data_IF_835769026305
#
_entry.id   IF_835769026305
#
_cell.length_a   1.000
_cell.length_b   1.000
_cell.length_c   1.000
_cell.angle_alpha   90.00
_cell.angle_beta   90.00
_cell.angle_gamma   90.00
#
_symmetry.space_group_name_H-M   'P 1'
#
loop_
_entity.id
_entity.type
_entity.pdbx_description
1 polymer ?
#
# COMPACT_ATOMS: atom_id res chain seq x y z
N UNK A 1 -1.55 9.66 -8.13
CA UNK A 1 -2.05 9.01 -8.55
C UNK A 1 -3.29 8.27 -9.67
N UNK A 2 -3.25 8.25 -11.02
CA UNK A 2 -4.26 7.89 -11.89
C UNK A 2 -5.01 6.80 -11.16
N UNK A 3 -6.52 6.88 -11.69
CA UNK A 3 -7.30 5.98 -11.19
C UNK A 3 -7.03 4.57 -12.12
N UNK A 4 -6.56 4.60 -13.23
CA UNK A 4 -6.80 3.77 -14.07
C UNK A 4 -5.41 2.81 -13.70
N UNK A 5 -3.97 3.45 -12.71
CA UNK A 5 -2.87 3.00 -12.45
C UNK A 5 -3.06 2.35 -11.16
N UNK A 6 -4.13 2.75 -10.24
CA UNK A 6 -4.72 2.39 -9.08
C UNK A 6 -5.06 0.64 -9.23
N UNK A 7 -6.44 0.53 -10.56
CA UNK A 7 -6.68 -0.43 -10.92
C UNK A 7 -6.00 -1.49 -11.19
N UNK A 8 -4.98 -1.00 -12.40
CA UNK A 8 -3.77 -2.10 -12.64
C UNK A 8 -3.11 -2.60 -11.50
N UNK A 9 -2.55 -1.41 -10.42
CA UNK A 9 -1.72 -2.16 -9.09
C UNK A 9 -2.58 -3.66 -8.81
N UNK A 10 -4.00 -3.54 -8.42
CA UNK A 10 -4.94 -4.37 -7.44
C UNK A 10 -4.59 -5.41 -8.63
N UNK A 11 -4.98 -5.60 -9.63
CA UNK A 11 -5.06 -6.81 -10.46
C UNK A 11 -3.78 -7.53 -10.64
N UNK A 12 -2.28 -6.66 -10.81
CA UNK A 12 -1.34 -7.03 -11.14
C UNK A 12 -0.56 -6.59 -9.41
N UNK A 13 -0.50 -6.62 -8.59
CA UNK A 13 0.15 -6.14 -7.50
C UNK A 13 1.54 -6.26 -7.17
N UNK A 14 2.19 -7.30 -8.22
CA UNK A 14 3.73 -7.56 -8.27
C UNK A 14 4.18 -6.18 -8.69
N UNK A 15 3.33 -5.17 -9.44
CA UNK A 15 3.68 -3.99 -9.95
C UNK A 15 3.96 -3.22 -8.69
N UNK A 16 3.44 -3.81 -7.97
CA UNK A 16 3.32 -2.38 -6.84
C UNK A 16 5.00 -2.04 -6.45
N UNK A 17 5.83 -2.84 -6.70
CA UNK A 17 7.37 -3.06 -6.11
C UNK A 17 8.21 -1.65 -7.10
N UNK A 18 7.30 -1.36 -8.24
CA UNK A 18 8.02 -0.19 -9.15
C UNK A 18 7.34 1.05 -8.95
N UNK A 19 6.44 0.85 -7.99
CA UNK A 19 5.83 2.53 -7.35
C UNK A 19 6.52 3.14 -7.06
N UNK A 20 7.55 4.61 -7.56
CA UNK A 20 7.51 5.19 -6.84
C UNK A 20 6.77 5.93 -5.57
N UNK A 21 7.46 6.00 -4.32
CA UNK A 21 7.32 5.72 -3.33
C UNK A 21 6.43 7.66 -3.30
N UNK A 22 7.03 8.18 -4.15
CA UNK A 22 6.34 9.81 -4.20
C UNK A 22 5.00 10.07 -4.64
N UNK A 23 4.64 8.50 -5.67
CA UNK A 23 3.29 8.73 -6.11
C UNK A 23 2.26 7.92 -5.03
N UNK A 24 2.65 6.94 -4.78
CA UNK A 24 1.58 6.28 -3.12
C UNK A 24 1.70 7.32 -2.01
N UNK A 25 2.58 8.04 -2.05
CA UNK A 25 2.84 8.64 -0.14
C UNK A 25 1.24 9.43 -0.20
N UNK A 26 1.50 10.40 -1.37
CA UNK A 26 0.54 11.50 -1.47
C UNK A 26 -0.96 10.56 -1.04
N UNK A 27 -1.58 9.65 -2.31
CA UNK A 27 -2.60 8.64 -2.12
C UNK A 27 -2.94 8.25 -0.05
N UNK A 28 -1.85 7.96 0.34
CA UNK A 28 -2.05 8.10 1.68
C UNK A 28 -2.75 8.99 2.72
N UNK A 29 -1.39 9.70 2.23
CA UNK A 29 -2.40 11.35 3.61
C UNK A 29 -3.24 11.62 2.91
N UNK A 30 -3.89 11.79 1.44
CA UNK A 30 -5.17 12.17 0.88
C UNK A 30 -6.18 11.68 1.52
N UNK A 31 -6.41 9.99 1.11
CA UNK A 31 -7.44 9.25 2.21
C UNK A 31 -6.91 8.60 2.76
N UNK A 32 -7.14 9.00 3.81
CA UNK A 32 -6.35 8.83 5.37
C UNK A 32 -7.32 6.99 5.49
N UNK A 33 -8.05 6.65 4.72
CA UNK A 33 -9.02 5.32 5.38
C UNK A 33 -9.32 4.89 4.18
N UNK A 34 -8.25 4.84 2.98
CA UNK A 34 -7.77 4.49 2.22
C UNK A 34 -7.30 3.06 2.48
N UNK A 35 -8.03 1.71 3.03
CA UNK A 35 -7.40 0.40 3.32
C UNK A 35 -5.92 -0.14 2.35
N UNK A 36 -6.68 -0.11 1.07
CA UNK A 36 -5.97 -0.35 -0.26
C UNK A 36 -4.64 0.53 -0.59
N UNK A 37 -5.48 1.56 -0.47
CA UNK A 37 -3.48 2.61 -0.27
C UNK A 37 -2.89 2.14 0.64
N UNK A 38 -3.31 2.41 2.12
CA UNK A 38 -2.10 1.75 2.96
C UNK A 38 -1.47 0.54 2.73
N UNK A 39 -2.03 -0.47 1.91
CA UNK A 39 -1.80 -1.85 1.91
C UNK A 39 -0.52 -1.68 0.86
N UNK A 40 -0.58 -1.07 -0.35
CA UNK A 40 -0.14 -0.97 -1.42
C UNK A 40 1.11 -0.43 -1.24
N UNK A 41 1.31 0.77 -0.08
CA UNK A 41 2.60 1.70 0.65
C UNK A 41 3.22 0.56 1.03
N UNK A 42 2.41 -0.13 2.28
CA UNK A 42 3.38 -1.34 2.93
C UNK A 42 3.87 -2.80 2.10
N UNK A 43 3.57 -2.79 0.96
CA UNK A 43 3.87 -4.06 0.03
C UNK A 43 5.26 -2.88 -0.60
N UNK A 44 5.20 -1.93 -1.31
CA UNK A 44 5.64 -1.26 -1.90
C UNK A 44 7.28 -0.66 -1.00
N UNK A 45 7.06 -0.64 0.45
CA UNK A 45 8.00 -0.24 1.31
C UNK A 45 8.86 -1.54 2.18
N UNK A 46 8.25 -3.29 2.18
CA UNK A 46 8.60 -3.79 1.76
C UNK A 46 9.71 -4.85 0.97
N UNK A 47 9.22 -3.88 -0.33
CA UNK A 47 9.94 -4.75 -1.76
C UNK A 47 11.11 -4.20 -1.56
N UNK A 48 11.13 -2.46 -0.93
CA UNK A 48 12.47 -1.61 -1.22
C UNK A 48 13.34 -1.86 0.49
N UNK A 49 13.14 -3.10 1.14
CA UNK A 49 13.33 -3.30 2.14
C UNK A 49 13.47 -1.72 3.54
N UNK A 50 12.50 -0.98 3.14
CA UNK A 50 12.46 0.54 3.69
C UNK A 50 12.05 0.15 5.10
N UNK A 51 12.99 0.69 6.66
CA UNK A 51 12.79 0.54 7.52
C UNK A 51 11.88 1.28 7.82
N UNK A 52 10.75 1.97 7.10
CA UNK A 52 9.60 2.81 7.50
C UNK A 52 8.09 1.53 6.94
N UNK A 53 8.57 0.35 6.70
CA UNK A 53 7.82 -0.69 6.34
C UNK A 53 6.86 -1.07 7.61
N UNK A 54 7.29 -1.88 8.76
CA UNK A 54 7.09 -1.81 9.86
C UNK A 54 6.29 -1.28 10.80
N UNK A 55 5.99 0.58 10.31
CA UNK A 55 5.48 1.32 10.72
C UNK A 55 3.97 1.33 9.77
N UNK A 56 4.69 1.39 8.72
CA UNK A 56 3.29 1.61 7.48
C UNK A 56 2.48 0.55 7.65
N UNK A 57 3.14 -0.73 8.34
CA UNK A 57 2.01 -2.06 8.47
C UNK A 57 1.44 -1.92 9.81
N UNK A 58 1.73 -1.30 10.59
CA UNK A 58 0.60 -0.97 11.72
C UNK A 58 -0.25 -0.14 11.63
N UNK A 59 0.15 1.23 10.61
CA UNK A 59 -1.46 1.78 10.35
C UNK A 59 -2.09 0.89 9.24
N UNK A 60 -1.99 0.12 8.38
CA UNK A 60 -2.35 -0.43 7.14
C UNK A 60 -3.18 -1.20 8.47
N UNK A 61 -2.70 -1.92 8.78
CA UNK A 61 -3.61 -3.09 10.12
C UNK A 61 -4.66 -2.15 11.15
N UNK A 62 -4.45 -1.00 11.40
CA UNK A 62 -5.00 -0.30 12.17
C UNK A 62 -6.11 0.48 11.15
N UNK A 63 -5.89 0.54 10.06
CA UNK A 63 -7.46 1.15 8.79
C UNK A 63 -8.08 0.03 8.45
N UNK A 64 -7.49 -1.33 8.02
CA UNK A 64 -8.08 -2.51 8.06
C UNK A 64 -8.40 -3.11 8.45
N UNK A 65 -10.47 -3.06 8.56
CA UNK A 65 -11.34 -4.04 9.11
C UNK A 65 -10.90 -5.50 9.34
N UNK A 66 -10.83 -6.20 7.86
CA UNK A 66 -10.21 -7.50 8.27
C UNK A 66 -8.39 -7.80 8.07
N UNK A 67 -8.09 -8.37 9.01
CA UNK A 67 -6.44 -8.65 9.08
C UNK A 67 -5.84 -9.13 8.28
N UNK A 68 -7.16 -10.37 8.01
CA UNK A 68 -6.35 -11.38 7.11
C UNK A 68 -6.09 -11.60 6.01
N UNK A 69 -6.96 -9.93 5.26
CA UNK A 69 -6.74 -9.76 4.15
C UNK A 69 -5.17 -9.12 3.99
N UNK A 70 -4.77 -8.65 4.56
CA UNK A 70 -3.47 -7.66 4.85
C UNK A 70 -2.23 -8.90 4.53
N UNK A 71 -2.42 -10.66 5.44
CA UNK A 71 -1.30 -11.20 5.02
C UNK A 71 -1.52 -11.61 4.23
N UNK A 72 -2.47 -11.54 3.07
CA UNK A 72 -2.77 -12.78 1.84
C UNK A 72 -2.02 -11.82 0.72
N UNK A 73 -1.59 -10.37 0.97
CA UNK A 73 -0.92 -9.82 -0.71
C UNK A 73 0.83 -9.23 0.17
N UNK A 74 0.79 -9.23 1.19
CA UNK A 74 2.33 -8.75 2.11
C UNK A 74 3.28 -10.50 1.99
#
# INVERSE_FOLDING_TARGET
MQVNNFIQYLNQSELISTISENEILPLVKEFPYCQTGHLMYAIQLNSNNSILFEAQLKKAASYCTDRVKLFQHL
#
